data_IF_312824868581
#
_entry.id   IF_312824868581
#
_cell.length_a   1.000
_cell.length_b   1.000
_cell.length_c   1.000
_cell.angle_alpha   90.00
_cell.angle_beta   90.00
_cell.angle_gamma   90.00
#
_symmetry.space_group_name_H-M   'P 1'
#
loop_
_entity.id
_entity.type
_entity.pdbx_description
1 polymer ?
#
# COMPACT_ATOMS: atom_id res chain seq x y z
N UNK A 1 21.25 2.95 6.81
CA UNK A 1 20.58 1.71 6.48
C UNK A 1 19.33 1.74 7.39
N UNK A 2 18.13 1.50 6.91
CA UNK A 2 16.69 1.37 6.80
C UNK A 2 16.33 -0.40 7.04
N UNK A 3 16.21 -0.83 8.66
CA UNK A 3 15.22 -2.19 8.98
C UNK A 3 13.76 -2.15 8.08
N UNK A 4 13.20 -2.71 7.31
CA UNK A 4 11.97 -2.46 6.99
C UNK A 4 11.37 -3.58 7.85
N UNK A 5 10.19 -3.14 8.71
CA UNK A 5 9.33 -4.28 9.42
C UNK A 5 7.88 -4.36 8.69
N UNK A 6 7.48 -5.03 7.80
CA UNK A 6 6.58 -5.53 6.93
C UNK A 6 5.21 -6.45 7.70
N UNK A 7 3.78 -6.00 7.91
CA UNK A 7 3.49 -7.33 8.20
C UNK A 7 2.50 -7.99 7.29
N UNK A 8 2.46 -9.39 7.63
CA UNK A 8 2.08 -10.22 6.88
C UNK A 8 0.28 -9.51 6.76
N UNK A 9 0.06 -9.64 5.24
CA UNK A 9 -1.22 -9.17 5.09
C UNK A 9 -1.91 -10.49 5.10
N UNK A 10 -3.18 -10.11 5.17
CA UNK A 10 -4.65 -11.42 5.12
C UNK A 10 -4.86 -11.36 3.77
N UNK A 11 -4.84 -10.49 2.62
CA UNK A 11 -5.88 -10.60 1.80
C UNK A 11 -4.73 -11.12 0.47
N UNK A 12 -3.69 -12.21 0.54
CA UNK A 12 -3.10 -13.03 -0.55
C UNK A 12 -3.91 -14.08 -1.08
N UNK A 13 -5.00 -13.54 -2.71
CA UNK A 13 -4.94 -14.87 -3.15
C UNK A 13 -4.17 -15.41 -3.72
N UNK A 14 -2.56 -15.00 -3.46
CA UNK A 14 -1.83 -15.75 -4.56
C UNK A 14 -1.18 -16.83 -3.56
N UNK A 15 -1.63 -17.05 -2.13
CA UNK A 15 -0.63 -17.92 -1.84
C UNK A 15 -1.94 -18.55 -1.13
N UNK A 16 -1.93 -19.79 -1.45
CA UNK A 16 -3.35 -21.11 -0.67
C UNK A 16 -4.83 -21.06 -0.55
N UNK A 17 -5.63 -19.66 -1.06
CA UNK A 17 -6.47 -19.38 -1.22
C UNK A 17 -7.27 -19.32 0.04
N UNK A 18 -7.37 -19.74 1.08
CA UNK A 18 -7.83 -20.29 1.82
C UNK A 18 -7.81 -19.73 3.13
N UNK A 19 -6.36 -18.75 3.57
CA UNK A 19 -6.05 -18.07 4.36
C UNK A 19 -4.96 -18.85 5.63
N UNK A 20 -4.65 -20.35 4.69
CA UNK A 20 -4.09 -20.67 6.27
C UNK A 20 -2.53 -20.70 6.28
N UNK A 21 -2.05 -20.02 5.41
CA UNK A 21 -0.58 -19.43 5.69
C UNK A 21 -0.84 -17.97 6.64
N UNK A 22 -1.52 -17.05 6.23
CA UNK A 22 -1.82 -16.10 7.16
C UNK A 22 -2.17 -16.39 8.77
N UNK A 23 -3.24 -17.46 8.66
CA UNK A 23 -3.39 -18.13 10.11
C UNK A 23 -2.00 -18.35 10.77
N UNK A 24 -1.10 -19.63 10.04
CA UNK A 24 0.31 -19.79 10.75
C UNK A 24 1.29 -18.89 11.36
N UNK A 25 1.34 -18.13 10.36
CA UNK A 25 2.28 -17.53 10.28
C UNK A 25 2.12 -15.44 10.32
N UNK A 26 0.75 -14.94 10.58
CA UNK A 26 0.94 -13.99 10.74
C UNK A 26 1.01 -13.66 12.55
N UNK A 27 1.63 -12.58 12.62
CA UNK A 27 1.78 -11.57 14.21
C UNK A 27 1.37 -10.30 14.43
N UNK A 28 0.59 -10.10 15.16
CA UNK A 28 0.59 -8.76 14.96
C UNK A 28 1.44 -7.65 15.81
N UNK A 29 2.02 -7.07 15.10
CA UNK A 29 2.85 -6.31 15.12
C UNK A 29 2.91 -5.01 15.82
N UNK A 30 1.47 -4.57 16.22
CA UNK A 30 1.00 -3.71 16.86
C UNK A 30 1.83 -3.07 18.89
N UNK A 31 2.04 -4.31 19.41
CA UNK A 31 2.81 -4.40 20.71
C UNK A 31 4.18 -4.09 20.46
N UNK A 32 4.65 -4.36 18.75
CA UNK A 32 6.14 -4.00 18.70
C UNK A 32 6.22 -2.87 18.05
N UNK A 33 5.02 -2.16 17.28
CA UNK A 33 5.52 -0.49 16.92
C UNK A 33 5.20 -0.03 18.51
N UNK A 34 4.36 0.06 19.53
CA UNK A 34 4.04 0.49 20.92
C UNK A 34 5.73 0.52 21.44
N UNK A 35 6.07 -0.82 21.38
CA UNK A 35 7.38 -0.82 22.24
C UNK A 35 8.43 0.10 21.49
N UNK A 36 8.73 0.17 20.31
CA UNK A 36 10.20 1.19 19.44
C UNK A 36 9.22 2.56 20.03
N UNK A 37 7.62 2.62 19.85
CA UNK A 37 7.06 4.08 19.84
C UNK A 37 7.56 4.49 21.59
N UNK A 38 8.30 4.05 22.76
CA UNK A 38 8.16 4.20 23.72
C UNK A 38 10.06 4.29 23.93
N UNK A 39 10.46 3.96 23.22
CA UNK A 39 12.22 3.47 23.21
C UNK A 39 12.88 4.70 21.88
N UNK A 40 12.20 5.38 21.27
CA UNK A 40 12.64 5.98 19.85
C UNK A 40 13.01 7.45 20.27
N UNK A 41 14.25 7.56 20.17
CA UNK A 41 14.62 9.39 20.60
C UNK A 41 14.15 10.21 19.48
N UNK A 42 13.45 9.83 18.40
CA UNK A 42 12.97 10.14 17.15
C UNK A 42 11.59 9.46 16.03
N UNK A 43 10.63 9.79 16.00
CA UNK A 43 9.55 9.42 15.53
C UNK A 43 8.85 10.14 13.84
N UNK A 44 9.05 9.70 13.30
CA UNK A 44 8.53 10.69 11.93
C UNK A 44 7.62 9.84 10.88
N UNK A 45 6.21 10.33 10.34
CA UNK A 45 5.54 9.93 9.99
C UNK A 45 6.02 10.18 8.13
N UNK A 46 6.71 9.36 7.39
CA UNK A 46 6.92 9.58 6.06
C UNK A 46 5.73 9.26 5.37
N UNK A 47 5.32 10.30 4.64
CA UNK A 47 4.11 10.86 3.98
C UNK A 47 3.60 10.70 3.04
N UNK A 48 5.16 10.73 2.10
CA UNK A 48 5.54 10.42 1.07
C UNK A 48 5.40 8.42 0.29
N UNK A 49 4.22 8.23 -0.26
CA UNK A 49 3.48 7.01 -0.36
C UNK A 49 3.04 5.92 0.64
N UNK A 50 2.19 6.48 1.42
CA UNK A 50 1.48 5.66 2.45
C UNK A 50 2.71 5.67 3.77
N UNK A 51 1.22 6.48 5.02
CA UNK A 51 1.76 7.11 6.00
C UNK A 51 2.65 6.23 6.81
N UNK A 52 4.55 5.84 6.55
CA UNK A 52 5.27 4.76 7.13
C UNK A 52 5.61 5.67 8.09
N UNK A 53 5.58 4.70 9.50
CA UNK A 53 6.19 5.22 11.06
C UNK A 53 7.78 4.74 10.58
N UNK A 54 8.58 5.97 11.30
CA UNK A 54 10.08 5.57 11.00
C UNK A 54 10.45 6.05 12.58
N UNK A 55 10.94 4.89 13.19
CA UNK A 55 12.04 5.30 14.69
C UNK A 55 13.67 5.61 14.17
N UNK A 56 13.48 6.10 15.40
CA UNK A 56 14.89 6.36 15.39
C UNK A 56 15.22 6.02 16.72
N UNK A 57 15.83 4.70 17.07
CA UNK A 57 16.63 4.20 18.71
C UNK A 57 17.72 4.40 19.24
N UNK A 58 17.77 5.03 19.78
CA UNK A 58 19.19 5.52 20.98
C UNK A 58 20.37 5.01 20.43
N UNK A 59 20.32 3.83 19.85
CA UNK A 59 21.87 3.47 19.40
C UNK A 59 21.88 3.91 17.99
N UNK A 60 21.04 4.55 17.29
CA UNK A 60 21.20 4.68 16.13
C UNK A 60 20.51 4.01 15.24
N UNK A 61 19.84 3.16 15.71
CA UNK A 61 18.76 2.10 14.22
C UNK A 61 18.11 2.96 13.79
N UNK A 62 17.56 2.65 13.01
CA UNK A 62 16.26 3.51 11.72
C UNK A 62 15.90 1.96 11.99
N UNK A 63 14.32 2.39 11.98
CA UNK A 63 13.11 0.88 11.81
C UNK A 63 12.13 1.77 11.07
N UNK A 64 11.58 1.16 9.85
CA UNK A 64 10.40 1.73 9.80
C UNK A 64 9.25 0.58 9.44
N UNK A 65 8.38 0.87 9.68
CA UNK A 65 6.91 -0.10 10.09
C UNK A 65 5.63 0.68 8.91
N UNK A 66 5.53 -0.96 8.55
CA UNK A 66 4.49 -1.06 7.42
C UNK A 66 3.40 -2.36 7.94
N UNK A 67 2.16 -1.55 8.57
CA UNK A 67 1.10 -2.91 8.97
C UNK A 67 0.02 -2.23 8.44
N UNK A 68 -0.93 -2.76 7.81
CA UNK A 68 -2.17 -2.54 7.01
C UNK A 68 -2.90 -1.72 7.97
N UNK A 69 -3.21 -0.67 8.09
CA UNK A 69 -3.95 0.09 8.98
C UNK A 69 -4.29 1.07 7.41
N UNK A 70 -5.73 1.71 8.50
CA UNK A 70 -6.35 3.26 7.84
C UNK A 70 -5.08 4.13 7.59
N UNK A 71 -4.74 4.29 8.61
CA UNK A 71 -3.58 5.43 8.30
C UNK A 71 -2.48 5.23 7.20
N UNK A 72 -2.05 4.07 6.56
CA UNK A 72 -1.56 3.45 5.71
C UNK A 72 -2.28 4.22 4.15
N UNK A 73 -3.42 3.55 4.50
CA UNK A 73 -4.32 3.21 3.28
C UNK A 73 -4.57 5.63 2.96
N UNK A 74 -4.67 6.13 3.99
CA UNK A 74 -5.23 7.46 3.66
C UNK A 74 -3.56 8.37 3.11
N UNK A 75 -2.18 7.73 3.60
CA UNK A 75 -1.33 8.37 2.87
C UNK A 75 -1.11 7.86 1.84
N UNK A 76 -2.04 6.77 1.11
CA UNK A 76 -1.28 6.14 -0.17
C UNK A 76 -1.50 7.13 -1.20
N UNK A 77 -0.26 6.98 -2.34
CA UNK A 77 -0.65 7.83 -3.85
C UNK A 77 -0.20 7.46 -4.54
N UNK A 78 -0.27 5.56 -4.37
CA UNK A 78 0.19 4.73 -5.68
C UNK A 78 -0.97 4.46 -6.71
N UNK A 79 -0.67 4.47 -7.72
CA UNK A 79 -1.52 3.86 -9.36
C UNK A 79 -0.69 2.53 -9.53
N UNK A 80 -1.56 1.72 -10.36
CA UNK A 80 -1.02 0.45 -10.20
C UNK A 80 -1.83 -0.25 -11.65
N UNK A 81 -1.00 -1.02 -12.29
CA UNK A 81 -0.87 -1.28 -13.55
C UNK A 81 -1.59 -2.85 -13.14
N UNK A 82 -2.26 -3.39 -14.09
CA UNK A 82 -2.59 -5.36 -13.79
C UNK A 82 -1.75 -5.67 -14.98
N UNK A 83 -1.24 -7.15 -15.06
CA UNK A 83 -0.75 -7.90 -16.12
C UNK A 83 -1.96 -7.66 -17.54
N UNK A 84 -3.18 -7.93 -16.96
CA UNK A 84 -4.30 -7.59 -17.94
C UNK A 84 -4.51 -6.12 -18.93
N UNK A 85 -3.72 -4.91 -18.34
CA UNK A 85 -3.92 -3.95 -19.08
C UNK A 85 -5.07 -3.07 -18.35
N UNK A 86 -5.33 -3.27 -16.91
CA UNK A 86 -6.08 -1.80 -16.27
C UNK A 86 -5.75 -1.35 -14.88
N UNK A 87 -5.66 -0.21 -15.14
CA UNK A 87 -5.02 0.99 -14.43
C UNK A 87 -6.20 0.49 -12.92
N UNK A 88 -5.70 0.89 -11.82
CA UNK A 88 -6.04 0.90 -10.85
C UNK A 88 -5.44 1.67 -9.28
N UNK A 89 -6.43 2.25 -8.61
CA UNK A 89 -6.06 3.54 -7.26
C UNK A 89 -5.52 2.22 -6.11
N UNK A 90 -6.17 1.15 -5.76
CA UNK A 90 -5.91 0.12 -5.03
C UNK A 90 -5.58 -1.54 -5.22
N UNK A 91 -5.18 -2.11 -4.77
CA UNK A 91 -4.35 -3.43 -4.63
C UNK A 91 -5.38 -4.46 -4.16
N UNK A 92 -6.53 -3.78 -3.64
CA UNK A 92 -7.97 -4.59 -2.75
C UNK A 92 -9.02 -4.26 -4.10
N UNK A 93 -9.07 -3.17 -4.62
CA UNK A 93 -10.16 -2.96 -5.75
C UNK A 93 -9.98 -2.53 -6.76
N UNK A 94 -9.05 -3.86 -7.40
CA UNK A 94 -8.82 -4.23 -8.99
C UNK A 94 -10.16 -3.91 -9.98
N UNK A 95 -10.98 -4.62 -9.44
CA UNK A 95 -12.47 -4.73 -9.76
C UNK A 95 -13.13 -3.25 -10.64
N UNK A 96 -12.28 -2.23 -9.81
CA UNK A 96 -12.30 -0.73 -10.43
C UNK A 96 -11.59 -0.18 -11.24
N UNK A 97 -10.18 -0.89 -11.47
CA UNK A 97 -9.63 -0.53 -12.74
C UNK A 97 -10.53 -0.35 -13.95
N UNK A 98 -10.02 0.56 -14.95
CA UNK A 98 -10.49 0.84 -15.81
C UNK A 98 -9.00 0.30 -17.00
N UNK A 99 -9.43 -0.19 -18.14
CA UNK A 99 -8.77 -1.01 -19.40
C UNK A 99 -8.06 -0.08 -20.15
N UNK A 100 -6.52 0.28 -19.59
CA UNK A 100 -6.10 1.44 -20.54
C UNK A 100 -5.09 0.90 -21.57
N UNK A 101 -5.18 -0.08 -21.51
CA UNK A 101 -4.43 -1.39 -22.73
C UNK A 101 -5.54 -0.70 -24.76
N UNK A 102 -6.60 -1.36 -23.94
CA UNK A 102 -7.66 -0.55 -25.57
C UNK A 102 -7.53 1.10 -25.88
N UNK A 103 -7.30 2.15 -25.00
CA UNK A 103 -6.96 3.06 -25.62
C UNK A 103 -5.41 3.44 -26.57
N UNK A 104 -4.67 2.33 -25.26
CA UNK A 104 -3.30 2.50 -26.04
C UNK A 104 -3.62 1.81 -27.58
N UNK A 105 -4.29 0.71 -27.50
CA UNK A 105 -4.31 -0.21 -29.32
C UNK A 105 -5.06 0.74 -29.80
N UNK A 106 -6.01 1.63 -29.46
CA UNK A 106 -6.87 2.63 -30.35
C UNK A 106 -6.14 3.80 -30.50
N UNK A 107 -5.05 3.76 -30.63
CA UNK A 107 -3.74 5.59 -30.43
C UNK A 107 -4.87 6.98 -29.87
N UNK A 108 -5.66 6.36 -28.73
CA UNK A 108 -5.86 7.74 -28.77
C UNK A 108 -5.67 8.77 -28.28
N UNK A 109 -6.10 10.29 -27.91
CA UNK A 109 -5.55 11.39 -27.38
C UNK A 109 -5.28 11.20 -26.35
N UNK A 110 -3.73 12.17 -25.68
CA UNK A 110 -3.30 12.22 -24.30
C UNK A 110 -4.79 12.31 -23.31
N UNK A 111 -5.29 13.40 -24.10
CA UNK A 111 -6.96 13.63 -23.06
C UNK A 111 -7.12 12.76 -22.74
N UNK A 112 -7.65 11.44 -23.49
CA UNK A 112 -8.24 9.84 -22.82
C UNK A 112 -7.76 9.57 -22.00
N UNK A 113 -6.23 9.11 -22.15
CA UNK A 113 -5.73 8.52 -20.73
C UNK A 113 -6.00 9.83 -19.52
N UNK A 114 -5.77 10.87 -19.59
CA UNK A 114 -6.08 12.18 -18.68
C UNK A 114 -7.46 11.76 -17.68
N UNK A 115 -8.25 11.40 -18.70
CA UNK A 115 -9.42 11.20 -17.87
C UNK A 115 -9.73 9.64 -17.28
N UNK A 116 -9.28 8.88 -18.01
CA UNK A 116 -9.19 7.54 -17.27
C UNK A 116 -8.35 7.52 -16.37
N UNK A 117 -7.02 8.01 -15.99
CA UNK A 117 -6.65 8.04 -14.98
C UNK A 117 -7.45 9.35 -13.64
N UNK A 118 -7.91 10.01 -14.23
CA UNK A 118 -8.89 10.68 -13.20
C UNK A 118 -10.19 10.13 -12.77
N UNK A 119 -10.49 9.31 -13.55
CA UNK A 119 -11.88 8.42 -13.38
C UNK A 119 -11.15 7.21 -12.19
N UNK A 120 -9.92 6.50 -12.44
CA UNK A 120 -9.45 5.86 -11.55
C UNK A 120 -9.55 6.26 -9.86
N UNK A 121 -8.64 7.60 -10.26
CA UNK A 121 -8.62 8.46 -8.78
C UNK A 121 -9.57 8.60 -8.14
N UNK A 122 -11.11 9.13 -8.81
CA UNK A 122 -12.32 9.33 -8.56
C UNK A 122 -12.61 8.28 -7.49
N UNK A 123 -13.00 6.93 -8.28
CA UNK A 123 -13.37 6.09 -7.71
C UNK A 123 -12.21 5.27 -6.71
N UNK A 124 -11.61 6.12 -6.23
CA UNK A 124 -10.87 5.23 -5.45
C UNK A 124 -11.44 5.02 -4.29
N UNK A 125 -12.08 3.64 -4.18
CA UNK A 125 -11.94 2.90 -2.70
C UNK A 125 -10.72 2.34 -1.90
N UNK A 126 -10.93 2.08 -0.37
CA UNK A 126 -11.85 3.04 0.31
C UNK A 126 -11.07 4.35 0.44
N UNK A 127 -12.12 5.29 0.69
CA UNK A 127 -11.61 6.40 1.38
C UNK A 127 -11.23 6.47 2.79
N UNK A 128 -10.14 5.86 3.34
CA UNK A 128 -9.41 6.15 4.78
C UNK A 128 -9.06 7.06 4.94
#
# INVERSE_FOLDING_TARGET
FILQLIELHKVSKTIGGNGDFYKKYHLDIKPIIKELESRAVKTLIRGSMQNRKVFTLPNGAVIETISPSHELCLGCTKLRVGCDGNLFGCLYRSDLGKNIKEALQNHNSLSQYEQIVKQVIDSREPFY
#
